data_IF_083947092137
#
_entry.id   IF_083947092137
#
_cell.length_a   1.000
_cell.length_b   1.000
_cell.length_c   1.000
_cell.angle_alpha   90.00
_cell.angle_beta   90.00
_cell.angle_gamma   90.00
#
_symmetry.space_group_name_H-M   'P 1'
#
loop_
_entity.id
_entity.type
_entity.pdbx_description
1 polymer ?
#
# COMPACT_ATOMS: atom_id res chain seq x y z
N UNK A 1 -1.04 -33.29 4.91
CA UNK A 1 -0.30 -33.33 5.35
C UNK A 1 -0.35 -31.81 5.91
N UNK A 2 -1.00 -31.56 7.33
CA UNK A 2 -1.32 -29.98 7.52
C UNK A 2 -0.05 -29.56 8.59
N UNK A 3 0.53 -28.21 7.73
CA UNK A 3 1.43 -27.75 8.50
C UNK A 3 0.81 -26.42 9.12
N UNK A 4 0.44 -26.79 10.58
CA UNK A 4 -0.58 -25.45 11.60
C UNK A 4 0.86 -24.77 11.83
N UNK A 5 0.77 -24.04 11.55
CA UNK A 5 2.05 -22.80 11.54
C UNK A 5 1.11 -21.91 13.00
N UNK A 6 1.50 -22.38 14.21
CA UNK A 6 1.35 -21.61 14.96
C UNK A 6 2.15 -20.82 15.66
N UNK A 7 1.78 -19.03 14.70
CA UNK A 7 2.92 -17.88 14.47
C UNK A 7 2.31 -17.20 16.30
N UNK A 8 2.73 -17.06 17.21
CA UNK A 8 2.58 -16.38 18.10
C UNK A 8 3.75 -15.22 18.19
N UNK A 9 2.94 -14.10 17.49
CA UNK A 9 3.55 -12.80 17.79
C UNK A 9 3.85 -12.66 19.15
N UNK A 10 4.46 -12.86 19.95
CA UNK A 10 5.28 -12.00 21.12
C UNK A 10 5.20 -10.55 21.32
N UNK A 11 4.62 -9.30 21.93
CA UNK A 11 4.86 -8.10 21.70
C UNK A 11 6.11 -7.83 22.70
N UNK A 12 7.11 -8.12 22.30
CA UNK A 12 8.42 -8.15 22.87
C UNK A 12 8.56 -6.24 23.33
N UNK A 13 8.63 -6.57 24.83
CA UNK A 13 9.39 -5.07 25.30
C UNK A 13 10.59 -4.65 24.90
N UNK A 14 11.34 -5.41 24.08
CA UNK A 14 12.41 -4.65 23.26
C UNK A 14 12.69 -4.54 21.96
N UNK A 15 12.79 -3.69 21.72
CA UNK A 15 12.91 -2.68 20.19
C UNK A 15 13.81 -3.37 19.39
N UNK A 16 13.48 -4.56 19.04
CA UNK A 16 13.90 -5.75 17.93
C UNK A 16 12.64 -5.95 16.99
N UNK A 17 12.72 -6.33 15.91
CA UNK A 17 11.24 -6.13 15.08
C UNK A 17 10.74 -7.35 15.29
N UNK A 18 9.55 -7.49 15.12
CA UNK A 18 8.58 -8.80 14.65
C UNK A 18 9.27 -9.00 13.57
N UNK A 19 9.82 -10.29 12.48
CA UNK A 19 9.90 -10.37 11.51
C UNK A 19 9.00 -11.76 11.39
N UNK A 20 8.05 -11.88 10.12
CA UNK A 20 7.68 -12.79 9.74
C UNK A 20 8.03 -12.83 7.80
N UNK A 21 8.79 -14.11 7.81
CA UNK A 21 9.93 -14.01 6.79
C UNK A 21 9.65 -15.42 6.29
N UNK A 22 9.80 -16.07 5.15
CA UNK A 22 10.54 -17.23 4.85
C UNK A 22 12.04 -18.00 5.42
N UNK A 23 12.33 -19.33 5.83
CA UNK A 23 13.48 -19.72 6.35
C UNK A 23 14.04 -20.08 5.14
N UNK A 24 15.35 -19.35 4.90
CA UNK A 24 16.25 -19.72 3.98
C UNK A 24 17.06 -21.32 3.76
N UNK A 25 16.60 -22.14 3.36
CA UNK A 25 17.07 -23.35 2.67
C UNK A 25 17.84 -23.77 1.74
N UNK A 26 19.22 -23.59 1.46
CA UNK A 26 19.64 -23.95 0.60
C UNK A 26 18.95 -25.01 -0.24
N UNK A 27 18.09 -25.28 -1.17
CA UNK A 27 17.80 -26.87 -2.10
C UNK A 27 18.16 -26.46 -3.14
N UNK A 28 18.75 -27.83 -3.53
CA UNK A 28 19.21 -27.91 -5.20
C UNK A 28 18.15 -28.20 -5.96
N UNK A 29 17.35 -28.35 -6.64
CA UNK A 29 16.88 -28.48 -7.81
C UNK A 29 17.37 -28.89 -9.03
N UNK A 30 16.19 -29.76 -9.96
CA UNK A 30 16.93 -29.63 -11.30
C UNK A 30 16.64 -28.90 -12.16
N UNK A 31 17.23 -27.80 -13.28
CA UNK A 31 15.94 -27.37 -14.30
C UNK A 31 14.59 -27.48 -14.21
N UNK A 32 13.88 -25.95 -14.26
CA UNK A 32 12.36 -26.36 -14.77
C UNK A 32 11.17 -26.95 -13.56
N UNK A 33 11.67 -26.90 -12.16
CA UNK A 33 10.98 -26.86 -10.95
C UNK A 33 10.72 -25.50 -10.39
N UNK A 34 10.33 -24.51 -10.33
CA UNK A 34 9.75 -23.56 -9.45
C UNK A 34 9.33 -23.75 -8.72
N UNK A 35 10.29 -24.00 -7.23
CA UNK A 35 9.42 -24.11 -5.59
C UNK A 35 9.39 -22.73 -5.43
N UNK A 36 8.28 -22.08 -4.75
CA UNK A 36 8.26 -21.12 -4.36
C UNK A 36 8.35 -21.33 -2.68
N UNK A 37 9.63 -20.72 -2.42
CA UNK A 37 9.81 -20.59 -1.00
C UNK A 37 9.31 -19.56 0.50
N UNK A 38 8.02 -18.92 -0.58
CA UNK A 38 7.68 -18.19 0.52
C UNK A 38 6.53 -18.98 1.50
N UNK A 39 6.37 -18.10 2.82
CA UNK A 39 5.63 -18.24 3.45
C UNK A 39 3.59 -18.31 3.08
N UNK A 40 3.35 -19.52 2.43
CA UNK A 40 1.60 -19.17 2.14
C UNK A 40 0.88 -18.99 3.48
N UNK A 41 -0.32 -17.92 3.63
CA UNK A 41 -1.34 -17.65 3.99
C UNK A 41 -2.21 -18.34 2.89
N UNK A 42 -2.97 -19.00 2.85
CA UNK A 42 -4.03 -19.68 1.93
C UNK A 42 -4.98 -20.74 2.72
N UNK A 43 -6.65 -20.56 2.04
CA UNK A 43 -7.49 -21.18 2.49
C UNK A 43 -7.71 -20.81 3.69
N UNK A 44 -7.85 -20.09 4.46
CA UNK A 44 -8.31 -19.34 5.57
C UNK A 44 -10.07 -19.27 5.57
N UNK A 45 -10.91 -19.66 6.54
CA UNK A 45 -12.45 -19.31 6.25
C UNK A 45 -12.96 -18.09 7.58
N UNK A 46 -12.04 -17.02 7.35
CA UNK A 46 -11.93 -15.88 7.95
C UNK A 46 -11.42 -14.81 7.42
N UNK A 47 -10.64 -14.04 8.05
CA UNK A 47 -9.25 -13.16 7.37
C UNK A 47 -8.09 -13.98 7.28
N UNK A 48 -7.07 -13.83 6.42
CA UNK A 48 -6.10 -14.34 6.16
C UNK A 48 -5.53 -14.47 7.30
N UNK A 49 -4.61 -13.27 8.03
CA UNK A 49 -4.08 -12.90 9.21
C UNK A 49 -4.11 -11.76 9.97
N UNK A 50 -4.42 -11.48 11.04
CA UNK A 50 -4.76 -10.80 11.97
C UNK A 50 -3.19 -10.13 12.46
N UNK A 51 -2.98 -9.08 12.90
CA UNK A 51 -2.40 -8.69 13.76
C UNK A 51 -3.06 -7.16 14.68
N UNK A 52 -3.02 -6.80 15.40
CA UNK A 52 -3.71 -5.82 16.52
C UNK A 52 -3.15 -5.78 17.98
N UNK A 53 -3.16 -4.61 18.01
CA UNK A 53 -3.37 -4.05 19.63
C UNK A 53 -3.81 -4.81 20.70
N UNK A 54 -4.46 -5.70 20.23
CA UNK A 54 -4.88 -6.44 21.85
C UNK A 54 -6.09 -5.71 22.08
N UNK A 55 -6.79 -4.77 21.16
CA UNK A 55 -8.23 -3.84 21.48
C UNK A 55 -8.04 -2.86 21.78
N UNK A 56 -6.96 -2.20 22.32
CA UNK A 56 -6.36 -0.74 22.95
C UNK A 56 -5.34 -0.43 22.42
N UNK A 57 -5.48 1.07 21.99
CA UNK A 57 -4.47 1.67 21.45
C UNK A 57 -3.32 2.62 21.74
N UNK A 58 -4.03 2.00 23.62
CA UNK A 58 -2.70 2.49 24.26
C UNK A 58 -1.32 1.04 24.38
N UNK A 59 -1.87 0.43 23.62
CA UNK A 59 -0.49 -0.79 23.96
C UNK A 59 -0.16 -0.98 22.06
N UNK A 60 0.06 0.07 21.48
CA UNK A 60 0.04 -0.52 19.58
C UNK A 60 1.17 -1.62 19.82
N UNK A 61 0.65 -2.55 18.94
CA UNK A 61 1.72 -3.52 18.00
C UNK A 61 2.68 -3.13 17.57
N UNK A 62 3.65 -3.05 17.31
CA UNK A 62 4.79 -2.16 16.85
C UNK A 62 5.80 -2.87 16.50
N UNK A 63 6.90 -2.20 15.50
CA UNK A 63 8.29 -3.22 14.65
C UNK A 63 7.79 -4.15 14.45
N UNK A 64 7.37 -4.48 13.23
CA UNK A 64 6.17 -5.92 12.26
C UNK A 64 6.81 -5.38 11.01
N UNK A 65 7.36 -6.55 10.63
CA UNK A 65 7.94 -6.79 8.61
C UNK A 65 7.40 -8.28 8.86
N UNK A 66 6.67 -7.70 7.55
CA UNK A 66 6.10 -8.99 6.84
C UNK A 66 6.84 -8.81 4.99
N UNK A 67 7.76 -10.10 5.39
CA UNK A 67 8.69 -10.10 3.99
C UNK A 67 8.66 -11.17 3.42
N UNK A 68 8.59 -11.05 2.20
CA UNK A 68 8.58 -12.42 0.90
C UNK A 68 7.93 -13.60 1.42
N UNK A 69 6.06 -13.13 1.33
CA UNK A 69 5.39 -13.92 2.24
C UNK A 69 4.29 -13.23 0.57
N UNK A 70 3.38 -14.60 0.80
CA UNK A 70 1.81 -14.83 0.26
C UNK A 70 0.53 -15.49 0.80
N UNK A 71 -0.31 -14.13 0.51
CA UNK A 71 -1.82 -14.41 1.07
C UNK A 71 -2.46 -14.59 -0.22
N UNK A 72 -2.79 -15.95 -0.16
CA UNK A 72 -4.12 -16.14 -1.26
C UNK A 72 -5.23 -16.68 -1.23
N UNK A 73 -6.20 -17.19 -2.05
CA UNK A 73 -7.25 -18.21 -1.92
C UNK A 73 -7.89 -18.01 -0.98
N UNK A 74 -8.30 -16.88 -0.20
CA UNK A 74 -9.35 -17.26 0.71
C UNK A 74 -10.77 -18.25 0.71
N UNK A 75 -10.83 -19.13 2.04
CA UNK A 75 -11.99 -20.32 1.29
C UNK A 75 -13.61 -19.51 2.18
N UNK A 76 -13.55 -18.14 2.03
CA UNK A 76 -14.70 -17.61 2.55
C UNK A 76 -14.88 -16.30 1.41
N UNK A 77 -16.52 -15.53 1.57
CA UNK A 77 -16.81 -14.78 0.99
C UNK A 77 -16.89 -13.86 2.00
N UNK A 78 -17.39 -12.54 1.51
CA UNK A 78 -17.80 -11.54 2.22
C UNK A 78 -16.51 -10.39 3.22
N UNK A 79 -16.92 -9.83 3.59
CA UNK A 79 -15.57 -8.34 4.12
C UNK A 79 -14.76 -9.59 5.11
N UNK A 80 -13.46 -10.37 4.22
CA UNK A 80 -12.61 -11.04 4.89
C UNK A 80 -11.56 -10.69 4.10
N UNK A 81 -10.22 -10.03 5.21
CA UNK A 81 -9.01 -9.59 4.47
C UNK A 81 -7.99 -10.34 4.09
N UNK A 82 -6.47 -10.77 3.56
CA UNK A 82 -6.09 -11.57 3.40
C UNK A 82 -5.26 -10.87 4.25
N UNK A 83 -4.90 -9.71 4.79
CA UNK A 83 -3.96 -9.00 5.95
C UNK A 83 -4.64 -8.17 6.71
N UNK A 84 -4.95 -8.44 7.63
CA UNK A 84 -6.06 -7.05 8.62
C UNK A 84 -4.82 -6.95 9.71
N UNK A 85 -4.82 -5.60 9.72
CA UNK A 85 -3.84 -4.58 10.87
C UNK A 85 -4.86 -4.03 11.34
N UNK A 86 -4.64 -3.59 12.99
CA UNK A 86 -5.49 -2.68 13.56
C UNK A 86 -4.13 -2.12 14.98
N UNK A 87 -4.48 -1.32 14.84
CA UNK A 87 -3.89 -0.48 15.75
C UNK A 87 -1.87 -0.83 15.66
N UNK A 88 -1.58 -0.86 14.62
CA UNK A 88 0.02 -0.91 14.55
C UNK A 88 0.43 0.39 14.24
N UNK A 89 2.06 0.13 15.16
CA UNK A 89 2.96 1.55 14.48
C UNK A 89 4.05 1.17 14.48
N UNK A 90 5.24 1.53 13.58
CA UNK A 90 6.51 1.40 12.71
C UNK A 90 6.12 -0.22 12.01
N UNK A 91 5.55 -0.53 11.04
CA UNK A 91 5.83 -1.03 10.24
C UNK A 91 6.11 -1.66 8.81
N UNK A 92 6.47 -2.46 7.86
CA UNK A 92 6.67 -2.64 7.05
C UNK A 92 5.95 -3.89 6.45
N UNK A 93 5.75 -4.00 4.75
CA UNK A 93 5.13 -4.92 4.56
C UNK A 93 6.34 -4.63 2.45
N UNK A 94 6.09 -5.75 2.15
CA UNK A 94 7.50 -5.76 1.16
C UNK A 94 7.73 -6.77 0.78
N UNK A 95 7.77 -7.35 -0.60
CA UNK A 95 7.97 -8.38 -1.58
C UNK A 95 7.13 -9.44 -1.47
N UNK A 96 6.15 -9.17 -1.17
CA UNK A 96 4.86 -10.05 -0.78
C UNK A 96 3.97 -10.11 -2.20
N UNK A 97 3.11 -10.75 -2.27
CA UNK A 97 1.84 -11.10 -3.07
C UNK A 97 0.92 -11.41 -2.50
N UNK A 98 -0.40 -10.75 -3.16
CA UNK A 98 -1.70 -10.66 -2.17
C UNK A 98 -2.47 -11.14 -3.50
N UNK A 99 -3.22 -12.02 -3.38
CA UNK A 99 -3.59 -12.76 -5.11
C UNK A 99 -5.00 -13.55 -4.78
N UNK A 100 -6.24 -13.20 -5.25
CA UNK A 100 -7.52 -13.99 -5.20
C UNK A 100 -8.19 -13.82 -3.88
N UNK A 101 -8.09 -12.74 -3.42
CA UNK A 101 -8.84 -12.15 -1.97
C UNK A 101 -10.35 -12.22 -2.29
N UNK A 102 -11.08 -12.13 -0.76
CA UNK A 102 -12.44 -12.48 -0.37
C UNK A 102 -13.32 -11.28 -0.95
N UNK A 103 -14.69 -11.88 -1.98
CA UNK A 103 -15.16 -10.86 -2.72
C UNK A 103 -15.40 -9.19 -2.09
N UNK A 104 -15.62 -9.43 -0.92
CA UNK A 104 -16.54 -8.04 -0.29
C UNK A 104 -14.84 -7.45 0.75
N UNK A 105 -13.79 -8.40 0.76
CA UNK A 105 -12.41 -7.78 1.55
C UNK A 105 -11.52 -7.01 0.86
N UNK A 106 -10.27 -6.76 1.87
CA UNK A 106 -9.04 -6.51 1.39
C UNK A 106 -8.00 -7.11 1.10
N UNK A 107 -6.83 -6.94 0.35
CA UNK A 107 -5.87 -7.61 0.59
C UNK A 107 -4.85 -7.07 1.52
N UNK A 108 -4.92 -5.61 2.10
CA UNK A 108 -4.48 -5.37 3.32
C UNK A 108 -5.67 -4.37 3.78
N UNK A 109 -6.57 -4.36 4.94
CA UNK A 109 -6.92 -3.70 5.55
C UNK A 109 -6.51 -2.88 7.08
N UNK A 110 -6.59 -1.92 6.68
CA UNK A 110 -5.66 -1.11 8.22
C UNK A 110 -6.69 -0.27 8.63
N UNK A 111 -7.13 -0.07 10.45
CA UNK A 111 -7.58 0.73 11.20
C UNK A 111 -6.16 1.06 11.85
N UNK A 112 -6.46 2.65 11.98
CA UNK A 112 -5.81 3.17 13.06
C UNK A 112 -4.08 2.51 13.11
N UNK A 113 -3.20 2.68 11.71
CA UNK A 113 -1.95 1.99 11.96
C UNK A 113 -1.09 3.73 11.62
N UNK A 114 -0.07 3.47 12.11
CA UNK A 114 0.87 4.46 11.71
C UNK A 114 2.19 4.19 11.80
N UNK A 115 3.00 5.60 10.62
CA UNK A 115 4.49 4.76 10.21
C UNK A 115 5.08 3.59 9.85
N UNK A 116 4.12 3.63 8.57
CA UNK A 116 3.82 2.36 8.12
C UNK A 116 4.73 2.35 6.85
N UNK A 117 5.49 1.53 5.80
CA UNK A 117 5.61 1.18 4.54
C UNK A 117 5.28 -0.16 3.88
N UNK A 118 4.72 0.06 3.03
CA UNK A 118 3.67 -0.91 2.09
C UNK A 118 4.82 -0.62 0.71
N UNK A 119 5.90 -1.23 0.42
CA UNK A 119 6.49 -1.15 -0.82
C UNK A 119 6.92 -2.86 -1.66
N UNK A 120 7.10 -2.52 -2.95
CA UNK A 120 7.33 -3.23 -3.77
C UNK A 120 6.66 -5.01 -3.52
N UNK A 121 5.45 -4.94 -3.10
CA UNK A 121 4.39 -5.58 -3.32
C UNK A 121 3.54 -6.09 -4.71
N UNK A 122 2.85 -7.24 -4.98
CA UNK A 122 2.09 -7.08 -6.01
C UNK A 122 0.97 -7.62 -5.23
N UNK A 123 0.09 -6.96 -6.16
CA UNK A 123 -1.70 -7.51 -5.70
C UNK A 123 -2.62 -7.64 -7.12
N UNK A 124 -3.11 -9.03 -7.00
CA UNK A 124 -3.78 -9.56 -8.16
C UNK A 124 -5.07 -10.01 -7.82
N UNK A 125 -6.39 -9.53 -8.76
CA UNK A 125 -7.78 -10.04 -8.71
C UNK A 125 -8.12 -9.96 -7.01
N UNK A 126 -8.14 -9.09 -6.49
CA UNK A 126 -8.53 -8.95 -5.12
C UNK A 126 -10.02 -8.25 -5.24
N UNK A 127 -11.02 -8.35 -4.24
CA UNK A 127 -12.54 -8.54 -3.88
C UNK A 127 -12.39 -6.52 -3.89
N UNK A 128 -12.66 -6.39 -2.90
CA UNK A 128 -13.24 -4.46 -2.83
C UNK A 128 -12.45 -3.54 -2.83
N UNK A 129 -10.52 -4.06 -2.50
CA UNK A 129 -9.63 -3.10 -2.73
C UNK A 129 -8.68 -4.20 -2.39
N UNK A 130 -7.32 -3.55 -3.08
CA UNK A 130 -5.96 -3.82 -2.27
C UNK A 130 -5.51 -3.51 -1.33
N UNK A 131 -5.67 -1.81 -1.16
CA UNK A 131 -4.79 -1.51 0.65
C UNK A 131 -6.27 -0.47 1.16
N UNK A 132 -7.42 -0.73 1.98
CA UNK A 132 -8.04 0.35 2.74
C UNK A 132 -7.33 0.18 3.90
N UNK A 133 -7.00 1.79 4.44
CA UNK A 133 -6.56 2.56 4.96
C UNK A 133 -7.13 3.38 5.33
N UNK A 134 -7.93 3.14 7.15
CA UNK A 134 -9.10 3.84 7.59
C UNK A 134 -9.17 3.97 9.15
N UNK A 135 -9.62 4.51 9.94
CA UNK A 135 -9.80 4.83 11.48
C UNK A 135 -9.21 5.54 12.25
N UNK A 136 -8.10 6.50 11.39
CA UNK A 136 -7.19 7.94 11.96
C UNK A 136 -5.89 7.17 11.66
N UNK A 137 -5.66 5.97 10.39
CA UNK A 137 -4.46 5.60 9.80
C UNK A 137 -3.64 6.47 9.26
N UNK A 138 -2.65 7.20 9.88
CA UNK A 138 -1.56 8.34 9.30
C UNK A 138 0.07 7.72 9.02
N UNK A 139 0.85 8.74 8.28
CA UNK A 139 2.22 8.35 7.87
C UNK A 139 2.47 7.09 7.15
N UNK A 140 1.86 6.69 6.84
CA UNK A 140 1.73 4.89 5.88
C UNK A 140 2.39 5.97 3.84
N UNK A 141 3.42 5.22 4.06
CA UNK A 141 4.25 5.28 2.16
C UNK A 141 3.60 3.92 1.78
N UNK A 142 2.72 3.87 0.73
CA UNK A 142 2.93 2.92 -0.46
C UNK A 142 3.79 3.06 -1.54
N UNK A 143 4.75 2.37 -2.00
CA UNK A 143 5.55 2.61 -2.79
C UNK A 143 6.46 1.74 -3.76
N UNK A 144 6.28 2.04 -5.03
CA UNK A 144 6.72 0.84 -5.44
C UNK A 144 5.86 -0.47 -6.12
N UNK A 145 4.74 -0.19 -5.85
CA UNK A 145 3.59 -1.44 -5.45
C UNK A 145 2.88 -1.75 -7.08
N UNK A 146 2.52 -3.28 -6.94
CA UNK A 146 1.99 -3.16 -8.24
C UNK A 146 0.81 -3.86 -8.63
N UNK A 147 -0.11 -3.41 -8.91
CA UNK A 147 -1.98 -3.72 -8.74
C UNK A 147 -2.66 -4.03 -10.18
N UNK A 148 -2.84 -5.12 -9.94
CA UNK A 148 -4.05 -5.75 -11.20
C UNK A 148 -5.14 -6.33 -10.75
N UNK A 149 -6.26 -5.52 -11.05
CA UNK A 149 -7.67 -5.94 -11.04
C UNK A 149 -8.10 -5.43 -9.25
N UNK A 150 -7.65 -4.95 -8.76
CA UNK A 150 -7.42 -4.56 -7.56
C UNK A 150 -8.56 -4.37 -6.85
N UNK A 151 -9.79 -4.43 -7.58
CA UNK A 151 -11.08 -4.46 -7.19
C UNK A 151 -11.79 -3.00 -7.38
N UNK A 152 -12.88 -2.71 -6.54
CA UNK A 152 -13.76 -1.42 -6.96
C UNK A 152 -13.03 0.13 -6.86
N UNK A 153 -11.91 0.08 -5.74
CA UNK A 153 -11.41 0.69 -5.27
C UNK A 153 -9.68 0.44 -4.70
N UNK A 154 -8.54 0.45 -5.81
CA UNK A 154 -7.66 -0.38 -5.58
C UNK A 154 -6.90 -0.07 -4.37
N UNK A 155 -7.03 1.34 -4.53
CA UNK A 155 -6.45 2.17 -3.07
C UNK A 155 -7.76 2.80 -2.30
N UNK A 156 -8.09 2.21 -1.18
CA UNK A 156 -9.48 2.94 -0.31
C UNK A 156 -8.81 3.45 0.82
N UNK A 157 -8.38 4.78 0.58
CA UNK A 157 -7.81 5.69 0.80
C UNK A 157 -8.52 6.69 1.79
N UNK A 158 -9.31 5.88 3.33
CA UNK A 158 -9.56 6.11 3.88
C UNK A 158 -11.19 5.12 4.49
N UNK A 159 -12.31 5.56 4.69
CA UNK A 159 -13.23 4.69 4.64
C UNK A 159 -14.60 4.82 5.56
N UNK A 160 -15.27 4.44 6.45
CA UNK A 160 -16.34 4.16 7.10
C UNK A 160 -16.36 3.47 8.46
N UNK A 161 -15.49 4.09 9.36
CA UNK A 161 -14.90 3.13 10.46
C UNK A 161 -16.06 3.53 11.64
N UNK A 162 -16.25 2.50 12.65
CA UNK A 162 -17.24 3.01 13.74
C UNK A 162 -15.98 3.57 14.51
N UNK A 163 -16.82 4.72 15.26
CA UNK A 163 -16.15 5.45 16.45
C UNK A 163 -15.50 5.22 17.30
N UNK A 164 -16.23 3.99 17.60
CA UNK A 164 -15.61 3.23 18.66
C UNK A 164 -13.92 2.00 18.36
N UNK A 165 -13.52 2.20 17.00
CA UNK A 165 -12.39 1.88 16.24
C UNK A 165 -11.47 3.25 15.68
N UNK A 166 -11.52 3.48 16.22
CA UNK A 166 -11.08 5.14 15.96
C UNK A 166 -8.98 4.75 16.74
N UNK A 167 -8.06 4.98 15.72
CA UNK A 167 -7.01 4.58 16.79
C UNK A 167 -6.38 6.31 16.21
N UNK A 168 -5.58 7.34 16.98
CA UNK A 168 -6.18 7.18 18.57
C UNK A 168 -7.70 7.65 17.96
N UNK A 169 -8.63 7.63 18.98
CA UNK A 169 -9.90 7.67 19.24
C UNK A 169 -10.73 9.67 19.14
N UNK A 170 -9.05 10.19 19.17
CA UNK A 170 -9.61 11.77 19.25
C UNK A 170 -9.02 12.22 17.67
N UNK A 171 -9.00 11.38 16.59
CA UNK A 171 -8.84 11.52 15.18
C UNK A 171 -9.91 11.88 14.86
N UNK A 172 -9.60 12.97 13.88
CA UNK A 172 -10.58 14.06 12.50
C UNK A 172 -10.35 13.65 10.90
N UNK A 173 -9.97 12.44 10.85
CA UNK A 173 -10.15 11.93 9.83
C UNK A 173 -9.96 10.34 9.57
N UNK A 174 -10.41 10.17 7.92
CA UNK A 174 -10.47 8.71 7.98
C UNK A 174 -8.87 8.39 7.83
N UNK A 175 -8.15 8.67 7.28
CA UNK A 175 -6.49 8.38 7.07
C UNK A 175 -6.11 9.92 6.70
N UNK A 176 -4.86 10.44 6.99
CA UNK A 176 -4.38 11.56 6.54
C UNK A 176 -2.78 11.31 6.04
N UNK A 177 -2.29 12.04 5.82
CA UNK A 177 -0.48 12.22 5.44
C UNK A 177 -0.15 10.89 4.72
N UNK A 178 -0.45 10.45 4.22
CA UNK A 178 -0.11 9.33 3.20
C UNK A 178 0.37 9.69 1.88
N UNK A 179 1.72 8.57 1.32
CA UNK A 179 2.37 9.11 0.74
C UNK A 179 1.99 7.78 -0.22
N UNK A 180 1.26 7.92 -1.52
CA UNK A 180 1.36 6.66 -2.63
C UNK A 180 2.18 7.54 -3.79
N UNK A 181 3.26 6.89 -3.75
CA UNK A 181 4.73 6.75 -5.24
C UNK A 181 5.00 5.55 -5.92
N UNK A 182 5.00 5.97 -7.19
CA UNK A 182 5.90 5.08 -8.14
C UNK A 182 5.07 3.94 -8.09
N UNK A 183 3.67 3.61 -7.94
CA UNK A 183 2.85 2.50 -8.36
C UNK A 183 2.51 1.91 -9.49
N UNK A 184 2.48 1.16 -10.25
CA UNK A 184 1.88 0.92 -10.95
C UNK A 184 0.02 0.12 -11.14
N UNK A 185 -0.40 0.64 -11.56
CA UNK A 185 -2.06 0.42 -11.56
C UNK A 185 -2.81 -0.26 -13.02
N UNK A 186 -3.25 -1.28 -13.03
CA UNK A 186 -3.59 -2.04 -14.17
C UNK A 186 -4.79 -2.57 -13.71
N UNK A 187 -6.08 -1.90 -14.72
CA UNK A 187 -7.63 -2.03 -14.80
C UNK A 187 -7.96 -1.17 -13.31
N UNK A 188 -9.44 -1.71 -12.42
CA UNK A 188 -9.68 -0.92 -11.58
C UNK A 188 -10.87 -0.24 -12.00
N UNK A 189 -12.07 -0.45 -10.97
CA UNK A 189 -13.61 0.45 -11.10
C UNK A 189 -12.38 1.90 -10.82
N UNK A 190 -11.99 2.09 -9.80
CA UNK A 190 -11.21 3.19 -9.43
C UNK A 190 -10.19 2.96 -8.72
N UNK A 191 -9.04 3.50 -9.69
CA UNK A 191 -7.82 2.92 -8.78
C UNK A 191 -7.39 3.27 -7.42
N UNK A 192 -7.73 5.12 -7.59
CA UNK A 192 -7.59 5.76 -6.16
C UNK A 192 -9.46 6.58 -5.83
N UNK A 193 -9.51 5.87 -4.36
CA UNK A 193 -10.84 6.37 -3.56
C UNK A 193 -9.99 7.37 -2.33
N UNK A 194 -10.10 8.67 -2.26
CA UNK A 194 -9.79 9.06 -0.90
C UNK A 194 -11.33 9.50 -0.46
N UNK A 195 -11.26 9.22 0.62
CA UNK A 195 -13.16 8.92 1.31
C UNK A 195 -12.62 9.44 3.17
N UNK A 196 -12.79 10.45 3.23
CA UNK A 196 -12.76 11.12 4.38
C UNK A 196 -11.21 11.22 4.65
N UNK A 197 -10.47 11.44 3.53
CA UNK A 197 -8.66 11.57 3.77
C UNK A 197 -8.59 13.22 3.82
N UNK A 198 -7.09 13.25 4.35
CA UNK A 198 -7.02 14.78 4.24
C UNK A 198 -5.27 14.25 4.51
N UNK A 199 -4.75 15.70 3.64
CA UNK A 199 -3.28 15.59 3.66
C UNK A 199 -2.36 14.50 2.13
N UNK A 200 -3.04 13.62 1.70
CA UNK A 200 -2.89 12.38 0.65
C UNK A 200 -2.11 12.96 -0.31
N UNK A 201 -1.01 12.41 -1.08
CA UNK A 201 0.14 13.26 -1.83
C UNK A 201 -0.06 11.14 -2.68
N UNK A 202 -0.75 11.47 -3.65
CA UNK A 202 -0.83 10.14 -4.72
C UNK A 202 0.29 10.93 -5.87
N UNK A 203 1.62 10.55 -5.82
CA UNK A 203 2.60 11.06 -7.16
C UNK A 203 3.50 10.40 -7.79
N UNK A 204 3.77 10.34 -9.31
CA UNK A 204 4.69 9.45 -9.83
C UNK A 204 4.09 8.09 -10.37
N UNK A 205 2.90 8.02 -9.97
CA UNK A 205 2.27 7.06 -10.28
C UNK A 205 1.86 6.58 -12.14
N UNK A 206 1.84 5.25 -12.44
CA UNK A 206 1.11 4.95 -13.39
C UNK A 206 0.18 4.59 -13.62
N UNK A 207 -1.37 4.54 -14.30
CA UNK A 207 -2.46 4.25 -14.23
C UNK A 207 -2.50 3.69 -15.55
N UNK A 208 -2.89 2.26 -15.58
CA UNK A 208 -3.33 1.75 -17.17
C UNK A 208 -4.80 1.30 -17.44
N UNK A 209 -5.48 1.83 -17.97
CA UNK A 209 -7.13 1.17 -17.97
C UNK A 209 -7.59 1.31 -16.97
N UNK A 210 -8.14 2.30 -16.33
CA UNK A 210 -8.94 2.47 -15.00
C UNK A 210 -10.53 2.08 -16.17
N UNK A 211 -11.34 1.40 -15.47
CA UNK A 211 -12.70 1.53 -15.95
C UNK A 211 -13.82 2.37 -15.63
N UNK A 212 -13.75 3.13 -15.04
CA UNK A 212 -15.02 3.90 -14.35
C UNK A 212 -14.51 5.42 -13.98
N UNK A 213 -14.01 5.41 -12.98
CA UNK A 213 -13.10 6.41 -12.86
C UNK A 213 -11.35 6.26 -12.29
N UNK A 214 -11.03 7.04 -12.55
CA UNK A 214 -9.49 7.77 -12.50
C UNK A 214 -9.51 7.61 -10.59
N UNK A 215 -10.24 9.00 -9.73
CA UNK A 215 -9.99 9.15 -8.93
C UNK A 215 -11.49 9.50 -8.36
N UNK A 216 -11.98 9.05 -7.05
CA UNK A 216 -13.21 9.04 -6.46
C UNK A 216 -12.98 9.71 -5.11
N UNK A 217 -13.24 10.96 -4.73
CA UNK A 217 -13.65 12.10 -3.70
C UNK A 217 -14.93 11.97 -2.92
N UNK A 218 -14.75 10.89 -1.45
CA UNK A 218 -15.89 11.13 -0.47
C UNK A 218 -15.62 11.22 0.72
N UNK A 219 -16.77 11.52 1.55
CA UNK A 219 -16.99 10.95 2.52
C UNK A 219 -17.73 10.56 3.21
N UNK A 220 -17.67 9.19 3.79
CA UNK A 220 -18.35 8.58 4.18
C UNK A 220 -18.69 8.29 6.00
N UNK A 221 -17.97 8.95 5.97
CA UNK A 221 -17.55 9.61 7.92
C UNK A 221 -17.99 10.64 8.13
N UNK A 222 -19.47 11.11 8.44
CA UNK A 222 -19.60 12.28 8.49
C UNK A 222 -20.20 13.10 9.77
N UNK A 223 -19.46 13.83 10.69
CA UNK A 223 -19.55 13.98 11.80
C UNK A 223 -18.91 15.64 11.82
N UNK A 224 -19.49 16.55 11.04
CA UNK A 224 -18.68 17.90 10.84
C UNK A 224 -18.18 18.68 12.29
N UNK A 225 -18.21 18.37 13.70
CA UNK A 225 -17.79 18.35 14.94
C UNK A 225 -16.75 18.00 15.33
N UNK A 226 -16.44 17.03 14.36
CA UNK A 226 -15.27 15.75 14.70
C UNK A 226 -14.31 15.69 13.10
N UNK A 227 -14.87 15.49 12.39
CA UNK A 227 -13.81 14.89 11.41
C UNK A 227 -14.24 16.55 10.02
N UNK A 228 -12.73 16.69 9.39
CA UNK A 228 -12.39 17.66 8.50
C UNK A 228 -12.99 17.51 6.98
N UNK A 229 -13.55 17.62 6.60
CA UNK A 229 -14.41 17.09 4.96
C UNK A 229 -12.89 16.64 4.25
N UNK A 230 -13.02 16.04 3.28
CA UNK A 230 -11.97 14.82 2.56
C UNK A 230 -11.23 16.02 1.66
N UNK A 231 -10.30 16.85 1.92
CA UNK A 231 -9.82 17.68 0.85
C UNK A 231 -8.35 17.74 0.99
N UNK A 232 -7.39 18.68 0.48
CA UNK A 232 -5.93 18.85 0.88
C UNK A 232 -5.41 18.21 0.54
N UNK A 233 -5.76 16.95 -0.56
CA UNK A 233 -4.86 15.69 -1.07
C UNK A 233 -4.39 16.32 -2.34
N UNK A 234 -2.99 16.01 -3.08
CA UNK A 234 -2.61 15.96 -4.20
C UNK A 234 -2.50 14.91 -5.10
N UNK A 235 -2.20 15.02 -6.42
CA UNK A 235 -2.55 14.05 -7.16
C UNK A 235 -1.27 14.72 -8.15
N UNK A 236 -0.04 14.68 -8.45
CA UNK A 236 0.92 15.25 -8.83
C UNK A 236 2.05 14.11 -9.87
N UNK A 237 2.19 14.76 -11.26
CA UNK A 237 3.23 13.88 -11.91
C UNK A 237 2.75 12.36 -12.12
N UNK A 238 1.76 11.86 -12.18
CA UNK A 238 1.02 10.93 -12.81
C UNK A 238 1.01 10.36 -14.23
N UNK A 239 0.82 9.23 -14.73
CA UNK A 239 0.68 9.26 -15.69
C UNK A 239 -0.54 8.40 -15.64
N UNK A 240 -1.54 8.86 -16.53
CA UNK A 240 -3.15 8.33 -17.11
C UNK A 240 -3.40 7.76 -18.26
N UNK A 241 -3.02 7.04 -18.28
CA UNK A 241 -3.51 6.40 -19.95
C UNK A 241 -5.08 5.60 -20.33
N UNK A 242 -5.69 5.84 -20.81
CA UNK A 242 -7.30 5.46 -21.15
C UNK A 242 -7.08 5.04 -22.42
N UNK A 243 -7.94 3.92 -22.64
CA UNK A 243 -8.06 3.15 -24.26
C UNK A 243 -9.70 3.74 -24.39
N UNK A 244 -10.21 4.33 -23.83
CA UNK A 244 -11.63 5.18 -24.31
C UNK A 244 -12.11 6.42 -22.96
N UNK A 245 -12.63 6.87 -23.83
CA UNK A 245 -13.69 7.89 -23.39
C UNK A 245 -14.29 7.35 -21.66
N UNK A 246 -14.03 7.59 -20.42
CA UNK A 246 -14.66 7.53 -19.18
C UNK A 246 -15.94 8.69 -19.01
N UNK A 247 -16.87 7.76 -18.75
CA UNK A 247 -18.08 9.28 -18.24
C UNK A 247 -17.73 10.11 -17.62
N UNK A 248 -17.34 9.90 -16.58
CA UNK A 248 -16.29 11.34 -15.90
C UNK A 248 -14.83 10.62 -15.38
N UNK A 249 -13.83 11.58 -15.11
CA UNK A 249 -12.46 10.73 -14.49
C UNK A 249 -12.56 10.95 -13.08
N UNK A 250 -13.53 11.88 -12.57
CA UNK A 250 -13.64 11.93 -11.14
C UNK A 250 -15.09 11.88 -11.15
N UNK A 251 -15.23 11.31 -9.77
CA UNK A 251 -16.22 11.11 -8.79
C UNK A 251 -15.91 11.67 -7.45
N UNK A 252 -17.38 12.78 -7.14
CA UNK A 252 -17.17 13.67 -6.00
C UNK A 252 -18.56 13.35 -5.37
N UNK A 253 -18.17 12.77 -4.66
CA UNK A 253 -19.78 12.71 -3.33
C UNK A 253 -19.49 13.87 -2.50
N UNK A 254 -21.13 14.15 -1.90
CA UNK A 254 -21.17 15.32 -0.83
C UNK A 254 -20.27 15.25 0.20
N UNK A 255 -20.44 16.55 1.07
CA UNK A 255 -19.37 16.67 2.45
C UNK A 255 -17.77 16.71 2.12
N UNK A 256 -17.29 16.56 1.39
CA UNK A 256 -16.10 16.66 0.19
C UNK A 256 -15.90 18.45 0.20
N UNK A 257 -14.45 18.94 0.16
CA UNK A 257 -13.87 20.09 -0.24
C UNK A 257 -13.14 19.79 -1.06
N UNK A 258 -13.48 19.16 -2.48
CA UNK A 258 -12.82 19.08 -3.59
C UNK A 258 -11.96 20.50 -4.10
N UNK A 259 -12.12 21.47 -3.55
CA UNK A 259 -11.76 22.78 -4.54
C UNK A 259 -10.56 22.74 -4.29
N UNK A 260 -10.19 21.89 -2.59
CA UNK A 260 -8.66 22.26 -2.02
C UNK A 260 -7.33 21.32 -2.28
N UNK A 261 -8.04 20.38 -3.42
CA UNK A 261 -7.31 19.18 -4.29
C UNK A 261 -6.02 19.73 -5.37
N UNK A 262 -5.00 19.71 -5.15
CA UNK A 262 -3.72 20.24 -5.90
C UNK A 262 -4.30 19.53 -7.21
N UNK A 263 -3.60 19.25 -8.45
CA UNK A 263 -3.34 18.54 -9.79
C UNK A 263 -2.51 19.49 -10.75
N UNK A 264 -1.42 18.64 -10.59
CA UNK A 264 0.00 19.21 -11.37
C UNK A 264 0.94 18.36 -11.89
N UNK A 265 1.22 18.19 -13.43
CA UNK A 265 2.59 17.75 -13.91
C UNK A 265 1.70 16.48 -14.20
N UNK A 266 0.81 16.22 -14.51
CA UNK A 266 0.03 14.74 -14.45
C UNK A 266 -0.05 14.60 -16.21
N UNK A 267 0.74 13.51 -16.49
CA UNK A 267 -0.23 13.08 -17.84
C UNK A 267 -1.25 12.59 -18.20
N UNK A 268 -2.49 13.28 -19.09
CA UNK A 268 -3.13 12.26 -19.35
C UNK A 268 -3.32 11.97 -21.12
N UNK A 269 -3.46 11.02 -21.13
CA UNK A 269 -3.45 10.46 -22.90
C UNK A 269 -4.87 9.14 -22.68
N UNK A 270 -5.92 9.57 -23.82
CA UNK A 270 -6.34 9.40 -24.21
C UNK A 270 -6.24 8.55 -25.67
N UNK A 271 -6.00 6.99 -25.84
CA UNK A 271 -5.25 6.37 -26.56
C UNK A 271 -6.18 6.41 -28.36
N UNK A 272 -7.73 6.73 -27.49
CA UNK A 272 -8.71 6.26 -28.64
C UNK A 272 -9.87 7.71 -29.46
N UNK A 273 -8.93 8.79 -28.62
CA UNK A 273 -9.40 10.14 -28.74
C UNK A 273 -8.17 11.12 -28.85
N UNK A 274 -7.55 11.33 -30.14
CA UNK A 274 -6.40 12.61 -30.22
C UNK A 274 -7.04 13.88 -29.77
N UNK A 275 -8.14 14.33 -29.89
CA UNK A 275 -8.58 15.26 -30.02
C UNK A 275 -9.07 15.31 -27.88
N UNK A 276 -9.22 14.69 -27.42
CA UNK A 276 -9.86 14.37 -26.05
C UNK A 276 -9.21 16.06 -25.27
N UNK A 277 -10.68 16.25 -24.85
CA UNK A 277 -10.45 17.54 -24.19
C UNK A 277 -9.54 17.47 -22.80
N UNK A 278 -9.09 16.45 -22.39
CA UNK A 278 -8.68 16.29 -20.58
C UNK A 278 -10.22 15.74 -20.05
N UNK A 279 -9.01 15.76 -18.93
CA UNK A 279 -10.37 15.11 -17.78
C UNK A 279 -11.10 16.67 -17.06
N UNK A 280 -12.29 15.75 -16.71
CA UNK A 280 -13.04 16.71 -15.89
C UNK A 280 -12.77 16.75 -14.47
N UNK A 281 -11.75 18.11 -13.99
CA UNK A 281 -11.16 17.76 -12.63
C UNK A 281 -11.88 18.91 -12.05
N UNK A 282 -12.44 18.88 -10.83
CA UNK A 282 -12.74 19.65 -9.63
C UNK A 282 -11.95 21.42 -9.77
N UNK A 283 -10.61 21.36 -10.19
CA UNK A 283 -10.02 22.49 -9.93
C UNK A 283 -9.50 22.39 -11.13
N UNK A 284 -8.55 23.41 -11.60
CA UNK A 284 -7.88 23.48 -12.81
C UNK A 284 -6.44 22.74 -12.56
N UNK A 285 -6.11 22.11 -13.43
CA UNK A 285 -4.76 21.23 -13.14
C UNK A 285 -3.14 22.50 -13.55
N UNK A 286 -2.06 22.84 -12.81
CA UNK A 286 -1.24 23.01 -13.70
C UNK A 286 -0.20 22.49 -14.30
N UNK A 287 0.16 22.69 -15.36
CA UNK A 287 1.43 22.16 -16.25
C UNK A 287 0.84 20.85 -16.82
N UNK A 288 -0.08 20.37 -16.60
CA UNK A 288 -0.47 19.12 -17.08
C UNK A 288 -0.47 18.54 -18.67
N UNK A 289 -0.07 17.69 -18.98
CA UNK A 289 -0.03 17.04 -20.62
C UNK A 289 -0.90 16.67 -20.86
N UNK A 290 -2.11 16.98 -21.89
CA UNK A 290 -3.03 16.33 -22.45
C UNK A 290 -2.78 15.75 -24.05
N UNK A 291 -3.20 14.25 -24.04
CA UNK A 291 -2.98 13.53 -25.35
C UNK A 291 -1.71 13.08 -25.50
N UNK A 292 -0.29 13.36 -25.22
CA UNK A 292 0.70 13.36 -25.31
C UNK A 292 1.43 11.55 -25.01
N UNK A 293 1.22 10.67 -26.07
CA UNK A 293 1.55 9.56 -25.82
C UNK A 293 2.89 8.87 -25.09
N UNK A 294 2.50 8.57 -23.59
CA UNK A 294 3.83 8.03 -22.75
C UNK A 294 4.99 7.35 -23.81
N UNK A 295 4.34 6.55 -24.29
CA UNK A 295 5.56 5.55 -25.36
C UNK A 295 6.06 4.29 -24.31
N UNK A 296 4.95 3.71 -23.75
CA UNK A 296 4.88 2.45 -22.87
C UNK A 296 5.96 1.54 -24.15
N UNK A 297 6.81 0.87 -23.41
CA UNK A 297 7.69 -0.37 -24.28
C UNK A 297 6.72 -1.39 -24.27
N UNK A 298 6.12 -2.09 -23.28
CA UNK A 298 5.48 -3.22 -23.87
C UNK A 298 4.13 -3.26 -22.66
N UNK A 299 3.16 -2.44 -23.00
CA UNK A 299 2.31 -2.42 -21.65
C UNK A 299 1.18 -3.96 -21.43
N UNK A 300 0.84 -4.28 -22.76
CA UNK A 300 0.35 -5.91 -23.03
C UNK A 300 0.84 -6.69 -21.83
N UNK A 301 2.31 -6.75 -21.98
CA UNK A 301 3.27 -7.50 -20.78
C UNK A 301 3.08 -6.72 -19.26
N UNK A 302 2.71 -5.63 -19.32
CA UNK A 302 2.50 -4.72 -17.97
C UNK A 302 4.18 -4.58 -17.85
N UNK A 303 4.76 -3.82 -19.26
CA UNK A 303 6.20 -3.19 -18.84
C UNK A 303 5.64 -1.61 -19.44
N UNK A 304 5.74 -0.63 -18.14
CA UNK A 304 5.20 0.55 -18.30
C UNK A 304 6.61 1.22 -18.19
N UNK A 305 7.56 0.73 -18.30
CA UNK A 305 9.50 1.56 -18.74
C UNK A 305 8.75 2.79 -20.17
N UNK A 306 9.03 3.56 -19.64
CA UNK A 306 9.03 5.26 -20.88
C UNK A 306 10.77 5.00 -21.45
N UNK A 307 10.58 5.13 -22.78
CA UNK A 307 12.44 5.72 -23.22
C UNK A 307 12.35 7.49 -22.96
N UNK A 308 13.72 7.49 -23.06
CA UNK A 308 14.26 9.04 -22.57
C UNK A 308 13.97 10.13 -23.76
N UNK A 309 13.12 9.96 -24.71
CA UNK A 309 12.21 10.42 -25.66
C UNK A 309 10.71 10.77 -25.49
N UNK A 310 10.40 9.59 -24.23
CA UNK A 310 9.00 10.35 -24.20
C UNK A 310 8.21 11.51 -23.63
N UNK A 311 7.57 11.81 -24.01
CA UNK A 311 6.79 13.18 -23.77
C UNK A 311 6.93 13.45 -21.99
N UNK A 312 6.53 12.08 -21.55
CA UNK A 312 6.44 12.17 -19.98
C UNK A 312 8.23 12.69 -19.20
N UNK A 313 8.95 12.46 -19.85
CA UNK A 313 10.32 13.05 -19.34
C UNK A 313 10.61 13.64 -18.29
N UNK A 314 9.23 14.67 -18.01
CA UNK A 314 9.75 15.99 -16.97
C UNK A 314 8.36 15.75 -16.16
N UNK A 315 8.45 16.04 -14.74
CA UNK A 315 7.47 16.50 -14.15
C UNK A 315 7.95 17.69 -13.35
N UNK A 316 7.12 17.69 -11.89
CA UNK A 316 7.46 18.41 -11.04
C UNK A 316 8.37 18.21 -10.17
N UNK A 317 9.53 18.61 -9.68
CA UNK A 317 10.38 18.52 -8.60
C UNK A 317 10.00 18.32 -7.32
N UNK A 318 9.60 16.83 -6.92
CA UNK A 318 9.39 16.47 -5.00
C UNK A 318 10.50 16.46 -4.25
N UNK A 319 10.28 16.21 -2.77
CA UNK A 319 11.33 16.15 -2.00
C UNK A 319 11.29 14.12 -2.19
N UNK A 320 10.14 13.46 -2.37
CA UNK A 320 10.03 12.27 -2.32
C UNK A 320 9.04 11.52 -4.08
N UNK A 321 8.44 10.91 -4.36
CA UNK A 321 9.74 9.70 -4.23
C UNK A 321 11.31 9.75 -4.28
N UNK A 322 12.44 9.29 -4.06
CA UNK A 322 13.29 9.22 -4.49
C UNK A 322 13.67 8.02 -5.42
N UNK A 323 13.40 7.16 -5.75
CA UNK A 323 13.29 5.98 -6.24
C UNK A 323 12.17 5.44 -7.09
N UNK A 324 12.47 5.08 -8.60
CA UNK A 324 11.28 4.66 -9.73
C UNK A 324 11.02 3.45 -9.08
N UNK A 325 9.44 2.65 -9.80
CA UNK A 325 8.88 1.54 -9.71
C UNK A 325 10.28 0.02 -9.76
N UNK A 326 11.48 0.52 -10.81
CA UNK A 326 12.39 -0.42 -10.69
C UNK A 326 13.44 -0.43 -9.93
N UNK A 327 13.57 0.71 -8.65
CA UNK A 327 14.10 1.14 -7.85
C UNK A 327 15.47 1.89 -8.71
N UNK A 328 15.38 2.78 -9.60
CA UNK A 328 16.37 3.64 -10.08
C UNK A 328 15.75 4.95 -9.39
N UNK A 329 16.70 5.35 -9.31
CA UNK A 329 16.45 7.06 -8.99
C UNK A 329 16.35 8.12 -9.78
N UNK A 330 15.16 8.64 -8.95
CA UNK A 330 14.78 9.77 -9.96
C UNK A 330 15.56 11.19 -10.32
N UNK A 331 15.17 11.68 -11.72
CA UNK A 331 16.05 12.63 -11.89
C UNK A 331 15.68 14.19 -11.02
N UNK A 332 16.34 14.73 -11.15
CA UNK A 332 15.58 16.78 -10.93
C UNK A 332 15.80 17.72 -11.57
N UNK A 333 14.42 17.64 -12.48
CA UNK A 333 12.97 17.50 -12.06
C UNK A 333 12.72 15.94 -12.42
N UNK A 334 11.84 14.98 -12.05
CA UNK A 334 12.03 13.81 -12.44
C UNK A 334 11.29 13.34 -13.18
N UNK A 335 10.84 12.35 -14.10
CA UNK A 335 10.38 11.98 -15.06
C UNK A 335 8.66 11.97 -14.38
N UNK A 336 8.14 11.89 -15.09
CA UNK A 336 6.38 11.72 -15.00
C UNK A 336 5.49 10.41 -15.14
N UNK A 337 5.24 9.96 -13.89
CA UNK A 337 4.99 8.48 -13.60
C UNK A 337 5.70 7.36 -13.15
N UNK A 338 5.60 5.94 -12.75
CA UNK A 338 6.22 5.55 -11.89
C UNK A 338 7.71 5.30 -12.37
N UNK A 339 8.51 5.26 -13.79
CA UNK A 339 9.09 5.12 -14.02
C UNK A 339 10.15 6.60 -14.67
N UNK A 340 11.22 5.82 -14.15
CA UNK A 340 12.42 6.93 -14.68
C UNK A 340 13.02 7.21 -16.06
N UNK A 341 12.50 7.88 -17.25
CA UNK A 341 13.06 7.43 -18.47
C UNK A 341 14.51 8.26 -18.93
N UNK A 342 15.26 8.67 -17.39
CA UNK A 342 16.73 9.03 -17.63
C UNK A 342 17.81 9.29 -15.82
N UNK A 343 17.67 7.79 -15.69
CA UNK A 343 18.02 7.40 -14.25
C UNK A 343 19.17 7.73 -13.38
N UNK A 344 19.26 8.52 -12.59
CA UNK A 344 20.36 8.98 -11.90
C UNK A 344 21.31 7.76 -11.52
N UNK A 345 22.10 7.67 -12.75
CA UNK A 345 23.70 6.57 -12.30
C UNK A 345 24.49 6.88 -10.62
N UNK A 346 24.32 6.08 -10.33
CA UNK A 346 25.09 6.04 -8.63
C UNK A 346 24.45 7.03 -7.29
N UNK A 347 23.43 6.99 -7.35
CA UNK A 347 22.74 6.78 -6.04
C UNK A 347 22.72 5.24 -5.54
N UNK A 348 24.16 5.24 -4.94
CA UNK A 348 24.08 3.96 -3.74
C UNK A 348 23.23 3.39 -3.74
N UNK A 349 22.03 2.79 -4.13
CA UNK A 349 21.74 1.70 -3.16
C UNK A 349 22.60 1.38 -2.01
N UNK A 350 22.25 2.11 -0.93
CA UNK A 350 22.97 2.40 0.63
C UNK A 350 22.85 1.05 1.00
N UNK A 351 24.16 0.26 0.83
CA UNK A 351 23.53 -1.53 0.89
C UNK A 351 22.79 -1.41 2.39
N UNK A 352 21.79 -1.67 1.99
CA UNK A 352 20.74 -1.91 3.13
C UNK A 352 21.72 -2.02 4.56
N UNK A 353 21.95 -0.89 5.11
CA UNK A 353 22.92 -0.70 6.48
C UNK A 353 21.23 -1.17 7.29
N UNK A 354 21.62 -2.37 7.66
CA UNK A 354 21.21 -2.84 8.92
C UNK A 354 21.43 -1.43 9.73
N UNK A 355 20.46 -0.57 10.13
CA UNK A 355 20.56 0.51 10.40
C UNK A 355 21.50 0.30 11.57
N UNK A 356 22.51 0.43 12.25
CA UNK A 356 23.52 0.35 13.45
C UNK A 356 22.90 1.37 14.23
N UNK A 357 21.42 0.79 14.69
CA UNK A 357 21.06 1.57 15.90
C UNK A 357 19.99 3.17 14.78
N UNK A 358 19.16 2.90 14.71
CA UNK A 358 18.33 3.85 15.23
C UNK A 358 18.45 3.90 16.63
N UNK A 359 19.31 4.84 17.52
CA UNK A 359 19.68 5.46 19.21
C UNK A 359 18.13 6.12 18.88
N UNK A 360 17.19 4.62 19.78
CA UNK A 360 16.38 4.77 20.67
C UNK A 360 16.83 5.53 22.26
N UNK A 361 16.84 7.14 22.46
CA UNK A 361 17.18 7.01 23.81
C UNK A 361 16.68 6.01 24.98
N UNK A 362 17.65 5.51 25.19
CA UNK A 362 17.34 4.70 26.57
C UNK A 362 17.72 5.47 27.53
N UNK A 363 16.58 5.44 28.82
CA UNK A 363 16.61 5.42 30.18
C UNK A 363 17.86 4.45 30.56
N UNK A 364 18.81 5.49 31.16
CA UNK A 364 19.69 5.23 31.76
C UNK A 364 19.84 4.21 32.76
N UNK A 365 20.05 2.68 32.43
CA UNK A 365 19.99 1.32 33.71
C UNK A 365 21.17 0.83 33.08
N UNK A 366 22.79 1.02 33.14
CA UNK A 366 23.80 -0.48 33.06
C UNK A 366 23.52 -1.75 33.71
N UNK A 367 23.06 -2.90 32.69
CA UNK A 367 24.24 -4.13 33.47
C UNK A 367 24.32 -4.57 31.74
N UNK A 368 25.33 -5.08 31.67
CA UNK A 368 26.02 -5.87 30.43
C UNK A 368 25.59 -7.26 30.75
N UNK A 369 25.15 -8.21 29.94
CA UNK A 369 25.57 -10.09 30.14
C UNK A 369 25.58 -10.38 28.80
N UNK A 370 26.92 -11.32 28.71
CA UNK A 370 27.04 -12.17 27.55
C UNK A 370 26.52 -13.50 27.83
N UNK A 371 25.96 -14.67 27.73
CA UNK A 371 25.56 -16.00 27.25
C UNK A 371 25.57 -16.27 26.44
N UNK A 372 26.60 -17.30 26.29
CA UNK A 372 26.68 -18.85 25.26
C UNK A 372 26.04 -19.78 25.95
N UNK A 373 24.97 -20.10 25.14
CA UNK A 373 24.16 -21.78 24.61
C UNK A 373 24.10 -22.56 25.87
N UNK A 374 22.94 -23.08 26.18
CA UNK A 374 22.80 -24.58 26.09
C UNK A 374 21.60 -25.31 26.90
N UNK A 375 20.82 -25.97 26.96
CA UNK A 375 19.84 -26.89 27.19
C UNK A 375 19.18 -26.48 28.36
N UNK A 376 17.64 -27.12 28.38
CA UNK A 376 17.01 -27.68 29.00
C UNK A 376 14.97 -27.60 28.44
N UNK A 377 14.79 -29.22 28.71
CA UNK A 377 13.50 -29.16 28.32
C UNK A 377 12.61 -28.74 29.82
N UNK A 378 11.38 -28.42 29.19
CA UNK A 378 10.34 -27.92 30.13
C UNK A 378 9.00 -28.28 29.27
N UNK A 379 8.30 -28.98 30.04
CA UNK A 379 6.66 -29.55 29.31
C UNK A 379 5.58 -28.37 29.95
N UNK A 380 4.74 -28.20 28.67
CA UNK A 380 3.24 -27.65 29.22
C UNK A 380 2.33 -28.21 28.19
N UNK A 381 1.79 -28.58 29.06
CA UNK A 381 -0.19 -29.27 28.75
C UNK A 381 -0.97 -28.15 28.10
N UNK A 382 -1.72 -28.55 27.09
CA UNK A 382 -2.72 -28.16 26.31
C UNK A 382 -4.13 -28.84 27.11
N UNK A 383 -5.05 -28.12 26.98
CA UNK A 383 -6.37 -28.85 27.82
C UNK A 383 -7.17 -28.29 26.29
N UNK A 384 -7.39 -29.33 25.79
CA UNK A 384 -9.01 -28.98 24.50
C UNK A 384 -10.25 -29.22 25.55
N UNK A 385 -10.81 -28.29 25.19
CA UNK A 385 -12.56 -28.12 25.42
C UNK A 385 -13.17 -28.12 23.91
N UNK A 386 -13.47 -29.39 23.92
CA UNK A 386 -14.39 -29.23 22.45
C UNK A 386 -15.72 -29.04 23.51
N UNK A 387 -16.83 -28.24 22.44
CA UNK A 387 -18.35 -28.81 22.99
C UNK A 387 -18.74 -30.06 21.95
N UNK A 388 -19.31 -30.61 22.72
CA UNK A 388 -19.89 -32.06 22.50
C UNK A 388 -21.40 -32.09 21.29
N UNK A 389 -20.89 -33.36 20.43
CA UNK A 389 -22.16 -33.25 19.90
C UNK A 389 -22.82 -32.21 18.39
#
# INVERSE_FOLDING_TARGET
>A
MRILVFLLLLCSQTISPVVLKAATTPSSFRPGVFVDTRPHFRHQTGNGVNIDDGGTYSTPAHHVVIEDCVFRDLAVSGNNDLLKLSGLDYFEIRNCAFENGAAGGSGIDMVGCHHGLIRQNEFESLGSNSIQAKGGTEWVGIEGNFFRDGGQRTLNLGGSTGLQFFRPDTAHFEAANLQVYANIFVGSTAPIAYVGAVNVVVANNTFYQPENWVIRILQETVDPDRFLPCGNNSFINNIVWLEEDLNSEVNIGPNTAPETFEFSNNLWFNADDANWAGPNLPVPETNGLLNADPLFATPTNADFSIPSNSPAWRGLTLTAPAFDFAGNGYAIPPSIGAFEANPVTGLDMLPEKLCPGAFFPTPLLASFFWSLESLWKSRLRFKSLMPSA
#
